data_IF_863862881014
#
_entry.id   IF_863862881014
#
_cell.length_a   1.000
_cell.length_b   1.000
_cell.length_c   1.000
_cell.angle_alpha   90.00
_cell.angle_beta   90.00
_cell.angle_gamma   90.00
#
_symmetry.space_group_name_H-M   'P 1'
#
loop_
_entity.id
_entity.type
_entity.pdbx_description
1 polymer ?
#
# COMPACT_ATOMS: atom_id res chain seq x y z
N UNK A 1 9.97 -18.37 -49.71
CA UNK A 1 10.63 -19.38 -48.85
C UNK A 1 11.27 -17.85 -47.70
N UNK A 2 10.86 -18.26 -46.54
CA UNK A 2 10.91 -17.18 -45.17
C UNK A 2 11.84 -17.94 -44.29
N UNK A 3 12.67 -17.43 -44.13
CA UNK A 3 14.11 -18.11 -42.64
C UNK A 3 13.78 -18.02 -41.97
N UNK A 4 13.03 -18.75 -41.36
CA UNK A 4 12.32 -18.31 -39.54
C UNK A 4 14.10 -18.64 -38.62
N UNK A 5 14.88 -17.50 -38.32
CA UNK A 5 16.10 -18.04 -37.39
C UNK A 5 15.40 -17.90 -36.05
N UNK A 6 15.49 -18.81 -35.58
CA UNK A 6 15.31 -19.29 -34.38
C UNK A 6 16.50 -18.79 -33.27
N UNK A 7 16.51 -17.54 -32.81
CA UNK A 7 17.07 -17.35 -31.33
C UNK A 7 16.85 -18.17 -30.12
N UNK A 8 17.95 -19.34 -29.93
CA UNK A 8 18.07 -19.39 -28.76
C UNK A 8 18.35 -18.87 -27.40
N UNK A 9 17.22 -18.33 -26.50
CA UNK A 9 18.33 -18.24 -25.19
C UNK A 9 18.29 -18.74 -24.34
N UNK A 10 19.56 -18.80 -23.73
CA UNK A 10 20.41 -19.27 -22.93
C UNK A 10 20.50 -19.51 -21.63
N UNK A 11 19.81 -20.93 -20.76
CA UNK A 11 20.14 -20.91 -19.45
C UNK A 11 19.88 -19.71 -18.22
N UNK A 12 18.73 -19.28 -17.86
CA UNK A 12 18.73 -19.10 -16.33
C UNK A 12 19.29 -20.21 -15.20
N UNK A 13 20.32 -20.41 -14.72
CA UNK A 13 20.93 -21.32 -13.93
C UNK A 13 19.85 -20.83 -12.35
N UNK A 14 18.76 -21.83 -11.96
CA UNK A 14 18.25 -21.84 -10.57
C UNK A 14 19.39 -22.49 -9.62
N UNK A 15 19.68 -21.33 -9.04
CA UNK A 15 20.60 -21.48 -7.70
C UNK A 15 19.52 -22.17 -6.72
N UNK A 16 19.00 -22.99 -6.33
CA UNK A 16 18.47 -23.81 -5.11
C UNK A 16 19.76 -24.06 -3.98
N UNK A 17 19.81 -23.23 -3.26
CA UNK A 17 20.69 -23.06 -1.92
C UNK A 17 19.71 -23.84 -0.56
N UNK A 18 19.81 -25.05 -0.61
CA UNK A 18 19.29 -25.69 0.38
C UNK A 18 20.04 -25.67 1.97
N UNK A 19 19.78 -24.68 2.88
CA UNK A 19 20.37 -24.49 3.81
C UNK A 19 19.47 -25.75 5.09
N UNK A 20 20.27 -26.83 5.02
CA UNK A 20 19.19 -27.37 6.56
C UNK A 20 20.63 -27.12 7.89
N UNK A 21 20.38 -27.19 8.28
CA UNK A 21 21.04 -26.99 9.64
C UNK A 21 19.78 -26.92 11.01
N UNK A 22 19.63 -28.07 11.57
CA UNK A 22 20.22 -28.30 12.53
C UNK A 22 19.53 -28.21 13.75
N UNK A 23 18.75 -29.05 14.14
CA UNK A 23 18.20 -29.53 15.38
C UNK A 23 18.82 -29.31 16.29
N UNK A 24 18.67 -28.21 17.83
CA UNK A 24 19.20 -28.12 18.58
C UNK A 24 18.46 -27.54 19.58
N UNK A 25 17.86 -29.48 20.06
CA UNK A 25 17.00 -29.24 21.15
C UNK A 25 17.48 -28.75 22.61
N UNK A 26 17.32 -27.78 22.77
CA UNK A 26 17.53 -26.93 24.23
C UNK A 26 16.20 -26.32 24.83
N UNK A 27 15.87 -27.20 26.26
CA UNK A 27 14.82 -26.67 26.87
C UNK A 27 15.06 -26.05 27.88
N UNK A 28 14.95 -24.41 28.04
CA UNK A 28 15.21 -23.22 28.59
C UNK A 28 13.41 -22.85 28.96
N UNK A 29 12.74 -22.44 29.87
CA UNK A 29 11.78 -21.84 30.16
C UNK A 29 11.82 -20.45 29.80
N UNK A 30 11.61 -20.29 28.60
CA UNK A 30 11.80 -18.64 28.18
C UNK A 30 10.53 -18.02 28.89
N UNK A 31 10.97 -16.78 29.82
CA UNK A 31 10.24 -15.74 29.85
C UNK A 31 9.76 -15.04 28.75
N UNK A 32 8.60 -15.01 28.72
CA UNK A 32 7.71 -14.44 28.08
C UNK A 32 8.23 -12.80 28.09
N UNK A 33 9.05 -12.61 27.93
CA UNK A 33 8.95 -11.08 27.66
C UNK A 33 8.42 -10.38 26.70
N UNK A 34 6.86 -10.41 27.39
CA UNK A 34 5.78 -9.36 26.48
C UNK A 34 6.78 -7.55 26.75
N UNK A 35 7.26 -7.52 25.32
CA UNK A 35 7.49 -6.18 24.63
C UNK A 35 6.38 -5.18 25.31
N UNK A 36 6.61 -4.43 26.21
CA UNK A 36 6.44 -3.62 26.52
C UNK A 36 6.17 -2.32 25.64
N UNK A 37 5.16 -2.40 25.07
CA UNK A 37 4.79 -1.18 23.69
C UNK A 37 5.23 -0.05 24.19
N UNK A 38 6.34 0.42 23.82
CA UNK A 38 6.82 1.87 24.46
C UNK A 38 5.45 2.79 23.91
N UNK A 39 4.65 3.44 25.24
CA UNK A 39 3.31 4.01 25.09
C UNK A 39 3.80 5.18 23.92
N UNK A 40 5.43 5.97 24.06
CA UNK A 40 5.51 6.85 23.23
C UNK A 40 5.29 6.56 21.38
N UNK A 41 5.99 5.39 21.24
CA UNK A 41 5.90 4.84 19.39
C UNK A 41 3.96 4.63 19.17
N UNK A 42 3.23 4.16 20.58
CA UNK A 42 1.71 3.96 19.88
C UNK A 42 1.21 5.41 20.00
N UNK A 43 1.34 6.52 20.77
CA UNK A 43 1.17 7.45 20.49
C UNK A 43 1.12 8.35 19.39
N UNK A 44 2.31 8.24 18.51
CA UNK A 44 2.78 8.70 17.80
C UNK A 44 2.15 7.83 16.82
N UNK A 45 2.41 6.54 16.53
CA UNK A 45 1.08 5.95 15.46
C UNK A 45 -0.27 6.37 15.38
N UNK A 46 -1.12 6.19 16.58
CA UNK A 46 -1.98 7.06 16.68
C UNK A 46 -1.88 8.42 15.58
N UNK A 47 -1.68 8.95 16.22
CA UNK A 47 -1.42 10.80 15.84
C UNK A 47 -1.19 10.64 14.02
N UNK A 48 -0.19 9.86 13.52
CA UNK A 48 -0.02 9.56 12.10
C UNK A 48 -1.56 9.48 11.07
N UNK A 49 -1.83 8.04 11.83
CA UNK A 49 -3.66 7.30 11.42
C UNK A 49 -4.26 9.05 12.13
N UNK A 50 -4.79 9.73 12.55
CA UNK A 50 -5.45 10.03 12.47
C UNK A 50 -5.14 11.68 11.91
N UNK A 51 -4.09 11.62 11.14
CA UNK A 51 -3.76 12.86 10.33
C UNK A 51 -4.03 12.03 8.71
N UNK A 52 -3.66 10.96 8.71
CA UNK A 52 -4.42 10.73 7.33
C UNK A 52 -5.63 10.20 7.02
N UNK A 53 -6.36 9.81 8.39
CA UNK A 53 -7.95 10.00 8.10
C UNK A 53 -8.52 11.31 7.93
N UNK A 54 -8.19 12.43 8.48
CA UNK A 54 -8.29 13.93 8.33
C UNK A 54 -7.77 14.13 6.86
N UNK A 55 -7.00 13.90 6.36
CA UNK A 55 -6.51 14.48 4.47
C UNK A 55 -7.26 13.46 3.53
N UNK A 56 -7.20 12.20 3.99
CA UNK A 56 -8.21 11.57 3.05
C UNK A 56 -9.57 11.77 3.05
N UNK A 57 -10.13 12.29 4.21
CA UNK A 57 -11.62 12.38 4.31
C UNK A 57 -11.94 13.47 3.34
N UNK A 58 -10.82 14.78 3.77
CA UNK A 58 -10.70 16.02 2.79
C UNK A 58 -10.35 15.80 1.51
N UNK A 59 -9.82 14.99 0.87
CA UNK A 59 -9.29 14.86 -0.24
C UNK A 59 -10.27 13.89 -1.17
N UNK A 60 -11.09 12.89 -0.66
CA UNK A 60 -12.07 12.40 -1.14
C UNK A 60 -13.13 12.83 -1.35
N UNK A 61 -13.90 13.90 -0.39
CA UNK A 61 -14.85 14.77 -0.51
C UNK A 61 -14.67 15.68 -2.17
N UNK A 62 -13.50 16.00 -2.26
CA UNK A 62 -13.06 17.12 -3.49
C UNK A 62 -13.15 15.94 -4.57
N UNK A 63 -13.27 14.89 -4.14
CA UNK A 63 -13.23 13.71 -5.76
C UNK A 63 -14.67 13.04 -5.62
N UNK A 64 -15.97 13.99 -5.14
CA UNK A 64 -17.29 13.94 -5.12
C UNK A 64 -17.08 12.21 -4.10
N UNK A 65 -16.41 11.67 -3.41
CA UNK A 65 -16.69 10.76 -2.52
C UNK A 65 -17.83 11.39 -1.32
N UNK A 66 -18.23 10.37 0.10
CA UNK A 66 -18.65 10.98 1.08
C UNK A 66 -17.66 10.88 1.80
N UNK A 67 -17.94 11.83 2.88
CA UNK A 67 -17.15 12.08 4.26
C UNK A 67 -17.62 10.98 5.17
N UNK A 68 -16.92 10.59 5.91
CA UNK A 68 -16.43 9.22 6.51
C UNK A 68 -14.97 9.13 7.22
N UNK A 69 -15.09 7.81 8.02
CA UNK A 69 -13.67 7.62 8.30
C UNK A 69 -12.94 7.53 7.04
N UNK A 70 -11.14 7.70 7.48
CA UNK A 70 -10.43 7.82 5.84
C UNK A 70 -10.37 6.72 5.02
N UNK A 71 -10.36 4.87 5.70
CA UNK A 71 -10.95 4.14 4.83
C UNK A 71 -12.30 4.25 4.30
N UNK A 72 -13.65 4.36 5.12
CA UNK A 72 -14.71 4.07 4.42
C UNK A 72 -14.84 5.93 3.51
N UNK A 73 -14.22 6.41 3.65
CA UNK A 73 -13.88 7.29 2.14
C UNK A 73 -13.12 6.92 0.95
N UNK A 74 -12.18 6.10 1.41
CA UNK A 74 -11.75 5.54 0.11
C UNK A 74 -12.40 4.61 -0.81
N UNK A 75 -13.11 3.91 0.30
CA UNK A 75 -14.08 2.79 -0.19
C UNK A 75 -15.03 3.14 -1.34
N UNK A 76 -15.54 4.31 -1.29
CA UNK A 76 -16.31 5.17 -2.25
C UNK A 76 -16.22 4.54 -3.83
N UNK A 77 -16.90 4.09 -4.55
CA UNK A 77 -16.67 3.58 -5.99
C UNK A 77 -16.17 4.87 -6.91
N UNK A 78 -16.82 5.61 -6.68
CA UNK A 78 -16.44 7.26 -7.22
C UNK A 78 -15.05 7.97 -7.18
N UNK A 79 -14.60 7.54 -5.90
CA UNK A 79 -13.12 7.88 -5.66
C UNK A 79 -11.96 6.87 -6.01
N UNK A 80 -12.35 5.30 -5.90
CA UNK A 80 -11.51 4.48 -6.25
C UNK A 80 -11.58 4.12 -7.83
N UNK A 81 -12.12 4.78 -8.61
CA UNK A 81 -13.10 5.23 -10.56
C UNK A 81 -11.80 6.33 -10.53
N UNK A 82 -11.29 7.32 -9.94
CA UNK A 82 -10.65 8.32 -10.04
C UNK A 82 -9.35 8.19 -9.76
N UNK A 83 -9.31 7.37 -8.77
CA UNK A 83 -8.07 7.03 -8.57
C UNK A 83 -7.32 6.08 -9.28
N UNK A 84 -8.14 5.24 -10.20
CA UNK A 84 -7.83 4.45 -10.86
C UNK A 84 -7.04 5.46 -12.50
N UNK A 85 -7.84 6.48 -12.44
CA UNK A 85 -6.93 7.44 -13.92
C UNK A 85 -5.90 8.01 -12.80
N UNK A 86 -4.56 8.20 -14.35
CA UNK A 86 -3.58 9.28 -14.11
C UNK A 86 -4.26 10.75 -13.16
N UNK A 87 -5.03 11.22 -14.20
CA UNK A 87 -5.64 12.50 -13.82
C UNK A 87 -6.31 12.58 -12.68
N UNK A 88 -7.09 11.27 -11.80
CA UNK A 88 -7.69 10.97 -10.56
C UNK A 88 -6.50 11.10 -9.51
N UNK A 89 -5.85 10.34 -9.82
CA UNK A 89 -4.43 10.06 -8.70
C UNK A 89 -3.72 11.51 -8.60
N UNK A 90 -3.94 12.51 -9.63
CA UNK A 90 -2.75 13.09 -9.74
C UNK A 90 -3.62 14.53 -8.51
N UNK A 91 -4.80 14.85 -8.93
CA UNK A 91 -5.50 15.51 -7.93
C UNK A 91 -5.42 15.46 -6.54
N UNK A 92 -5.93 14.09 -6.19
CA UNK A 92 -5.65 13.50 -4.99
C UNK A 92 -4.29 13.37 -4.31
N UNK A 93 -3.19 13.10 -5.21
CA UNK A 93 -1.97 13.44 -4.48
C UNK A 93 -1.58 14.95 -3.74
N UNK A 94 -2.03 15.66 -5.17
CA UNK A 94 -2.12 17.12 -4.87
C UNK A 94 -2.68 17.84 -3.38
N UNK A 95 -3.81 17.18 -3.50
CA UNK A 95 -4.86 17.65 -2.13
C UNK A 95 -3.86 17.23 -0.76
N UNK A 96 -3.68 15.72 -1.07
CA UNK A 96 -3.08 15.21 0.10
C UNK A 96 -1.63 15.68 0.52
N UNK A 97 -0.55 15.56 -0.53
CA UNK A 97 0.70 16.38 -0.16
C UNK A 97 0.94 17.49 -1.06
N UNK A 98 0.54 18.38 -0.19
CA UNK A 98 1.15 20.24 -0.76
C UNK A 98 2.95 19.90 -0.76
N UNK A 99 3.76 19.16 -0.30
CA UNK A 99 5.30 18.80 -0.40
C UNK A 99 5.74 18.50 -1.76
N UNK A 100 6.00 18.53 -2.41
CA UNK A 100 6.24 18.32 -3.47
C UNK A 100 7.12 17.09 -3.45
N UNK A 101 8.22 16.79 -2.54
CA UNK A 101 9.11 15.41 -2.45
C UNK A 101 8.15 14.14 -1.77
N UNK A 102 6.82 14.88 -1.19
CA UNK A 102 6.09 13.42 0.04
C UNK A 102 5.13 13.09 -0.94
N UNK A 103 4.86 13.94 -2.19
CA UNK A 103 4.07 13.57 -2.94
C UNK A 103 4.63 12.98 -4.03
N UNK A 104 5.92 13.06 -4.52
CA UNK A 104 6.48 12.29 -5.33
C UNK A 104 6.96 10.48 -4.62
N UNK A 105 6.74 10.25 -3.60
CA UNK A 105 7.07 9.23 -2.71
C UNK A 105 5.98 8.45 -2.74
N UNK A 106 4.88 9.08 -2.45
CA UNK A 106 3.02 8.52 -2.15
C UNK A 106 2.80 8.32 -3.61
N UNK A 107 2.80 9.22 -4.46
CA UNK A 107 2.26 9.07 -5.84
C UNK A 107 2.97 7.30 -6.02
N UNK A 108 4.22 6.95 -6.03
CA UNK A 108 5.00 5.45 -6.77
C UNK A 108 4.00 4.63 -5.46
N UNK A 109 4.24 4.78 -4.35
CA UNK A 109 3.25 4.12 -3.28
C UNK A 109 1.64 3.60 -3.74
N UNK A 110 1.10 5.17 -4.32
CA UNK A 110 -0.61 5.27 -4.20
C UNK A 110 -1.17 4.40 -6.01
N UNK A 111 0.48 4.15 -6.62
CA UNK A 111 0.11 3.67 -8.38
C UNK A 111 0.37 2.17 -8.14
N UNK A 112 0.95 2.27 -6.75
CA UNK A 112 1.03 0.15 -6.84
C UNK A 112 0.12 -0.34 -6.01
N UNK A 113 -0.72 0.35 -5.18
CA UNK A 113 -1.81 0.36 -4.48
C UNK A 113 -3.01 -0.10 -5.10
N UNK A 114 -3.05 0.48 -6.64
CA UNK A 114 -4.13 0.62 -7.18
C UNK A 114 -3.53 -0.44 -8.36
N UNK A 115 -2.51 -0.62 -8.60
CA UNK A 115 -2.04 -1.21 -9.87
C UNK A 115 -2.43 -2.58 -9.33
N UNK A 116 -1.47 -3.07 -8.02
CA UNK A 116 -1.82 -4.26 -8.06
C UNK A 116 -3.64 -4.67 -7.17
N UNK A 117 -4.41 -3.91 -6.73
CA UNK A 117 -5.70 -4.12 -6.87
C UNK A 117 -6.39 -4.64 -8.46
N UNK A 118 -6.09 -3.49 -9.66
CA UNK A 118 -6.02 -4.37 -10.86
C UNK A 118 -7.44 -4.17 -10.88
N UNK A 119 -7.97 -5.44 -11.74
CA UNK A 119 -9.25 -5.97 -11.99
C UNK A 119 -10.08 -6.47 -10.83
N UNK A 120 -9.75 -6.53 -9.78
CA UNK A 120 -10.07 -6.47 -8.11
C UNK A 120 -10.76 -5.43 -7.41
N UNK A 121 -10.91 -4.62 -8.25
CA UNK A 121 -11.51 -3.40 -7.96
C UNK A 121 -12.96 -3.46 -8.39
N UNK A 122 -13.51 -4.61 -9.16
CA UNK A 122 -14.58 -4.97 -9.04
C UNK A 122 -15.35 -5.82 -8.11
N UNK A 123 -14.93 -6.22 -7.48
CA UNK A 123 -14.90 -6.71 -5.99
C UNK A 123 -15.26 -5.65 -4.68
N UNK A 124 -15.55 -6.23 -3.91
CA UNK A 124 -15.70 -5.77 -2.43
C UNK A 124 -14.02 -6.21 -1.79
N UNK A 125 -13.84 -7.12 -2.24
CA UNK A 125 -12.74 -7.13 -1.50
C UNK A 125 -11.90 -6.91 -1.83
N UNK A 126 -11.36 -6.99 -3.48
CA UNK A 126 -10.18 -5.81 -3.82
C UNK A 126 -10.61 -4.25 -3.55
N UNK A 127 -11.59 -3.76 -3.63
CA UNK A 127 -11.97 -2.62 -3.46
C UNK A 127 -11.09 -2.10 -1.98
N UNK A 128 -11.42 -2.68 -1.26
CA UNK A 128 -11.09 -3.08 0.44
C UNK A 128 -9.52 -3.19 0.41
N UNK A 129 -8.97 -3.79 -0.49
CA UNK A 129 -7.21 -4.00 -0.44
C UNK A 129 -6.75 -2.77 -1.22
N UNK A 130 -7.34 -2.29 -2.40
CA UNK A 130 -6.89 -0.73 -2.85
C UNK A 130 -6.56 0.48 -1.90
N UNK A 131 -8.46 0.58 -1.33
CA UNK A 131 -8.53 1.71 -0.07
C UNK A 131 -7.41 1.26 1.12
N UNK A 132 -7.15 0.35 1.36
CA UNK A 132 -6.54 0.07 2.36
C UNK A 132 -4.59 0.59 2.09
N UNK A 133 -4.08 -0.21 0.67
CA UNK A 133 -3.24 0.28 0.03
C UNK A 133 -3.05 2.09 0.26
N UNK A 134 -4.18 2.72 -0.24
CA UNK A 134 -3.87 3.93 -0.36
C UNK A 134 -3.84 4.43 0.91
N UNK A 135 -4.72 3.93 1.64
CA UNK A 135 -4.47 4.40 2.82
C UNK A 135 -2.96 4.83 3.80
N UNK A 136 -2.44 3.30 3.56
CA UNK A 136 -1.42 2.93 4.59
C UNK A 136 0.28 3.87 3.70
N UNK A 137 -0.37 4.44 2.11
CA UNK A 137 0.25 4.84 1.94
C UNK A 137 0.38 6.29 2.08
N UNK A 138 -0.74 7.11 2.56
CA UNK A 138 -0.61 8.02 3.07
C UNK A 138 -0.74 8.55 4.47
N UNK A 139 -0.72 7.18 5.32
CA UNK A 139 -0.30 6.89 6.32
C UNK A 139 1.30 7.48 6.98
N UNK A 140 2.13 7.03 5.89
CA UNK A 140 3.66 6.59 5.45
C UNK A 140 4.06 8.24 5.40
N UNK A 141 3.52 9.00 4.62
CA UNK A 141 3.78 9.78 4.30
C UNK A 141 3.27 11.41 4.61
N UNK A 142 2.45 11.46 5.77
CA UNK A 142 1.37 12.32 6.30
C UNK A 142 2.45 12.71 7.66
#
# INVERSE_FOLDING_TARGET
MINILRKAVPGVTLVVVAALAGCHSSSSPSAVQSAKANPTVSADMAKAKARAEAVINNCAVQMGGTSGTGLSALLSLTVLRQLATHDGRVKFETCAFPDPAKRAKASTCIQQAMTSAGLGLLSKSGRHQAAQGVFNCVEANV
#
